data_IF_576520123255
#
_entry.id   IF_576520123255
#
_cell.length_a   1.000
_cell.length_b   1.000
_cell.length_c   1.000
_cell.angle_alpha   90.00
_cell.angle_beta   90.00
_cell.angle_gamma   90.00
#
_symmetry.space_group_name_H-M   'P 1'
#
loop_
_entity.id
_entity.type
_entity.pdbx_description
1 polymer ?
#
# COMPACT_ATOMS: atom_id res chain seq x y z
N UNK A 1 1.24 -7.29 13.19
CA UNK A 1 2.05 -6.26 13.68
C UNK A 1 1.58 -5.15 12.87
N UNK A 2 0.57 -4.08 14.06
CA UNK A 2 -0.42 -2.58 12.93
C UNK A 2 1.08 -1.77 12.49
N UNK A 3 0.49 -1.55 11.37
CA UNK A 3 1.34 0.14 11.15
C UNK A 3 2.10 1.00 11.85
N UNK A 4 1.18 1.56 12.87
CA UNK A 4 1.22 2.44 13.63
C UNK A 4 2.24 1.84 15.10
N UNK A 5 2.36 0.36 15.17
CA UNK A 5 3.67 -0.12 16.23
C UNK A 5 4.56 -0.01 15.24
N UNK A 6 4.72 -0.53 13.92
CA UNK A 6 6.17 -0.54 13.02
C UNK A 6 6.45 0.71 13.33
N UNK A 7 5.85 1.78 12.85
CA UNK A 7 6.73 3.71 13.04
C UNK A 7 7.08 3.89 14.24
N UNK A 8 6.50 2.81 15.51
CA UNK A 8 7.24 3.06 16.76
C UNK A 8 8.43 2.60 16.93
N UNK A 9 9.28 1.64 15.89
CA UNK A 9 9.95 0.64 16.07
C UNK A 9 11.68 1.94 15.93
N UNK A 10 12.65 1.20 16.18
CA UNK A 10 13.75 2.39 16.41
C UNK A 10 14.33 2.23 15.30
N UNK A 11 13.78 1.90 14.04
CA UNK A 11 14.67 2.02 12.47
C UNK A 11 13.37 3.31 11.92
N UNK A 12 12.46 4.05 12.39
CA UNK A 12 11.38 4.46 12.08
C UNK A 12 12.08 5.76 13.04
N UNK A 13 11.28 7.17 12.35
CA UNK A 13 12.07 8.48 13.43
C UNK A 13 10.73 8.82 14.02
N UNK A 14 10.89 9.02 15.32
CA UNK A 14 10.31 9.52 16.40
C UNK A 14 10.76 11.16 17.07
N UNK A 15 10.79 12.31 15.57
CA UNK A 15 11.19 13.86 16.30
C UNK A 15 12.24 14.67 15.62
N UNK A 16 11.40 16.07 15.62
CA UNK A 16 12.04 17.15 14.84
C UNK A 16 12.17 16.80 13.30
N UNK A 17 11.63 17.83 12.63
CA UNK A 17 11.08 18.03 11.30
C UNK A 17 12.94 17.98 10.73
N UNK A 18 13.38 17.63 10.21
CA UNK A 18 14.53 17.19 9.54
C UNK A 18 14.49 17.87 8.03
N UNK A 19 15.93 18.88 7.50
CA UNK A 19 16.02 18.90 6.04
C UNK A 19 16.34 17.23 5.84
N UNK A 20 15.22 17.44 5.28
CA UNK A 20 14.68 16.02 4.05
C UNK A 20 15.12 16.02 2.75
N UNK A 21 16.40 15.15 2.11
CA UNK A 21 16.87 15.03 0.58
C UNK A 21 16.40 13.79 0.20
N UNK A 22 15.94 13.39 -0.79
CA UNK A 22 15.71 12.38 -1.64
C UNK A 22 14.71 11.31 -0.94
N UNK A 23 13.59 11.60 -1.56
CA UNK A 23 12.52 10.19 -0.50
C UNK A 23 12.73 8.96 -2.14
N UNK A 24 12.79 7.66 -1.09
CA UNK A 24 12.78 6.54 -1.36
C UNK A 24 11.95 5.73 -1.25
N UNK A 25 11.33 4.95 -2.11
CA UNK A 25 9.86 3.84 -1.71
C UNK A 25 10.82 2.62 -1.84
N UNK A 26 10.70 1.89 -0.69
CA UNK A 26 11.15 0.64 -0.54
C UNK A 26 10.25 -0.82 -0.30
N UNK A 27 9.79 -1.64 -1.14
CA UNK A 27 8.89 -2.53 -0.86
C UNK A 27 9.65 -3.78 -0.52
N UNK A 28 8.54 -4.35 0.57
CA UNK A 28 9.08 -5.52 1.37
C UNK A 28 7.79 -6.45 0.89
N UNK A 29 7.75 -7.84 0.86
CA UNK A 29 7.03 -9.06 0.78
C UNK A 29 6.48 -9.32 2.22
N UNK A 30 5.09 -8.93 2.68
CA UNK A 30 5.52 -9.40 4.44
C UNK A 30 4.93 -10.82 4.11
N UNK A 31 4.75 -11.41 3.51
CA UNK A 31 4.56 -13.52 3.16
C UNK A 31 3.58 -13.87 4.16
N UNK A 32 2.60 -12.76 4.69
CA UNK A 32 1.69 -13.86 5.84
C UNK A 32 0.53 -14.23 5.19
N UNK A 33 0.05 -14.15 3.55
CA UNK A 33 -0.84 -14.50 2.35
C UNK A 33 0.29 -16.06 2.18
N UNK A 34 -0.45 -17.03 2.19
CA UNK A 34 -0.18 -18.00 1.70
C UNK A 34 -0.55 -18.97 0.82
N UNK A 35 -1.26 -17.58 -0.01
CA UNK A 35 -1.92 -18.35 -0.98
C UNK A 35 -1.79 -17.60 -2.53
N UNK A 36 -1.59 -18.57 -3.54
CA UNK A 36 -0.71 -17.79 -4.91
C UNK A 36 -1.91 -16.79 -5.02
N UNK A 37 -2.55 -16.67 -5.17
CA UNK A 37 -3.70 -15.28 -5.80
C UNK A 37 -3.97 -13.88 -4.84
N UNK A 38 -2.87 -14.15 -3.92
CA UNK A 38 -3.00 -12.86 -2.88
C UNK A 38 -1.21 -12.39 -2.56
N UNK A 39 -0.83 -11.12 -2.55
CA UNK A 39 0.15 -11.07 -1.80
C UNK A 39 0.26 -10.39 -1.21
N UNK A 40 0.47 -10.05 0.43
CA UNK A 40 1.17 -8.59 0.98
C UNK A 40 2.16 -8.03 1.09
N UNK A 41 1.89 -6.91 1.12
CA UNK A 41 3.10 -5.90 0.55
C UNK A 41 3.48 -4.78 1.80
N UNK A 42 4.36 -4.28 2.10
CA UNK A 42 4.76 -3.08 2.81
C UNK A 42 5.52 -2.49 1.94
N UNK A 43 5.03 -1.05 1.78
CA UNK A 43 6.19 -0.14 1.11
C UNK A 43 6.19 1.26 2.25
N UNK A 44 7.52 1.42 2.46
CA UNK A 44 7.78 2.24 2.96
C UNK A 44 8.46 3.65 2.42
N UNK A 45 7.75 4.51 3.13
CA UNK A 45 8.70 5.87 2.00
C UNK A 45 9.95 5.72 3.41
N UNK A 46 10.85 5.76 2.64
CA UNK A 46 12.42 6.30 3.25
C UNK A 46 12.80 7.37 3.29
N UNK A 47 13.70 8.21 3.91
CA UNK A 47 14.15 9.64 3.86
C UNK A 47 15.57 9.91 4.33
N UNK A 48 16.26 10.51 3.40
CA UNK A 48 17.61 10.77 4.01
C UNK A 48 17.75 12.41 5.05
N UNK A 49 17.89 11.92 6.35
CA UNK A 49 18.35 13.20 7.49
C UNK A 49 19.75 14.28 6.65
N UNK A 50 19.35 15.16 6.27
CA UNK A 50 20.25 15.75 5.26
C UNK A 50 21.27 16.46 6.75
N UNK A 51 21.00 16.27 7.92
CA UNK A 51 20.96 17.28 9.15
C UNK A 51 22.10 15.63 10.04
N UNK A 52 22.01 14.79 9.62
CA UNK A 52 22.66 13.57 9.96
C UNK A 52 24.49 13.51 9.26
N UNK A 53 24.61 13.12 9.96
CA UNK A 53 26.42 12.74 9.74
C UNK A 53 26.70 11.44 8.31
N UNK A 54 27.32 12.09 7.45
CA UNK A 54 27.98 11.27 6.42
C UNK A 54 27.87 10.47 6.60
N UNK A 55 26.81 9.39 5.61
CA UNK A 55 26.29 8.47 5.74
C UNK A 55 25.83 7.71 6.80
N UNK A 56 24.82 8.71 7.65
CA UNK A 56 23.35 7.92 7.97
C UNK A 56 22.83 7.04 7.18
N UNK A 57 21.96 5.85 7.39
CA UNK A 57 20.86 5.14 7.19
C UNK A 57 20.24 5.85 6.45
N UNK A 58 19.06 5.70 5.55
CA UNK A 58 17.59 6.48 5.52
C UNK A 58 16.82 5.87 6.48
N UNK A 59 15.84 7.01 7.12
CA UNK A 59 14.52 6.35 8.18
C UNK A 59 13.30 6.74 7.80
N UNK A 60 12.80 5.39 7.90
CA UNK A 60 11.22 5.39 7.36
C UNK A 60 10.55 6.35 8.39
N UNK A 61 9.76 6.75 7.31
CA UNK A 61 9.32 8.46 8.12
C UNK A 61 7.32 8.02 7.23
N UNK A 62 6.93 7.36 6.82
CA UNK A 62 5.61 6.72 6.24
C UNK A 62 5.85 5.20 5.41
N UNK A 63 4.72 4.42 5.68
CA UNK A 63 4.17 2.70 5.26
C UNK A 63 3.18 2.89 4.64
N UNK A 64 2.79 2.03 4.30
CA UNK A 64 1.46 1.72 3.69
C UNK A 64 1.45 0.12 3.54
N UNK A 65 0.68 -0.58 4.19
CA UNK A 65 0.54 -2.24 3.78
C UNK A 65 -0.81 -2.35 2.80
N UNK A 66 -0.78 -3.19 2.08
CA UNK A 66 -1.55 -3.19 0.52
C UNK A 66 -1.42 -4.69 0.42
N UNK A 67 -2.60 -5.42 -0.16
CA UNK A 67 -2.23 -6.50 -0.40
C UNK A 67 -2.79 -6.43 -2.21
N UNK A 68 -1.87 -7.23 -2.97
CA UNK A 68 -2.20 -7.02 -4.13
C UNK A 68 -3.11 -8.38 -4.22
N UNK A 69 -4.31 -8.44 -5.82
CA UNK A 69 -5.28 -9.29 -5.19
C UNK A 69 -5.28 -9.59 -6.76
N UNK A 70 -5.37 -10.84 -7.21
CA UNK A 70 -5.67 -11.23 -8.80
C UNK A 70 -7.22 -11.22 -8.97
N UNK A 71 -7.71 -11.09 -9.95
CA UNK A 71 -8.86 -11.12 -10.17
C UNK A 71 -8.73 -12.08 -11.45
N UNK A 72 -10.14 -12.11 -11.79
CA UNK A 72 -10.35 -13.30 -13.15
C UNK A 72 -9.82 -15.00 -12.54
N UNK A 73 -9.31 -15.30 -12.19
CA UNK A 73 -9.36 -16.90 -12.37
C UNK A 73 -9.91 -17.55 -11.25
N UNK A 74 -11.45 -17.67 -11.44
CA UNK A 74 -11.63 -18.78 -10.60
C UNK A 74 -13.00 -18.36 -10.65
N UNK A 75 -14.58 -19.53 -10.39
CA UNK A 75 -15.26 -19.70 -9.88
C UNK A 75 -16.17 -19.47 -8.69
N UNK A 76 -15.19 -18.32 -8.02
CA UNK A 76 -15.25 -18.37 -6.55
C UNK A 76 -15.12 -16.53 -6.62
N UNK A 77 -16.29 -16.08 -5.99
CA UNK A 77 -16.21 -14.48 -5.79
C UNK A 77 -14.42 -13.84 -4.94
N UNK A 78 -14.35 -12.74 -5.15
CA UNK A 78 -13.43 -12.11 -4.98
C UNK A 78 -13.53 -11.77 -3.29
N UNK A 79 -14.82 -11.39 -2.73
CA UNK A 79 -15.23 -11.38 -1.64
C UNK A 79 -14.99 -12.71 -0.40
N UNK A 80 -15.66 -14.01 -1.72
CA UNK A 80 -15.38 -15.09 -0.48
C UNK A 80 -14.13 -15.35 -0.43
N UNK A 81 -13.04 -14.90 -1.09
CA UNK A 81 -11.57 -15.04 -0.91
C UNK A 81 -10.66 -14.35 0.19
N UNK A 82 -11.23 -12.96 -0.10
CA UNK A 82 -11.13 -11.86 0.83
C UNK A 82 -11.49 -12.46 2.87
N UNK A 83 -12.94 -12.84 1.99
CA UNK A 83 -12.91 -13.04 4.15
C UNK A 83 -12.41 -14.29 4.29
N UNK A 84 -11.81 -15.08 3.85
CA UNK A 84 -10.51 -15.96 4.32
C UNK A 84 -9.11 -15.21 4.55
N UNK A 85 -8.84 -14.17 4.43
CA UNK A 85 -7.36 -13.73 4.83
C UNK A 85 -7.55 -13.04 6.23
N UNK A 86 -8.96 -12.42 6.04
CA UNK A 86 -9.03 -11.72 7.88
C UNK A 86 -10.26 -10.66 7.32
N UNK A 87 -10.46 -10.00 8.86
CA UNK A 87 -11.58 -9.03 8.83
C UNK A 87 -11.21 -7.22 8.00
N UNK A 88 -10.00 -7.22 8.06
CA UNK A 88 -9.26 -5.77 7.43
C UNK A 88 -9.86 -6.04 5.99
N UNK A 89 -9.36 -7.11 5.29
CA UNK A 89 -9.59 -7.59 4.53
C UNK A 89 -10.95 -7.66 3.72
N UNK A 90 -11.90 -8.44 4.27
CA UNK A 90 -13.19 -8.48 4.03
C UNK A 90 -14.07 -7.82 3.52
N UNK A 91 -13.88 -5.98 4.41
CA UNK A 91 -14.47 -4.98 4.07
C UNK A 91 -14.13 -4.64 2.96
N UNK A 92 -13.08 -4.88 2.04
CA UNK A 92 -13.02 -4.32 0.58
C UNK A 92 -14.13 -5.49 0.13
N UNK A 93 -14.85 -6.33 0.08
CA UNK A 93 -15.19 -7.50 -1.04
C UNK A 93 -16.37 -6.87 -1.18
N UNK A 94 -16.68 -5.66 -0.64
CA UNK A 94 -18.10 -4.61 -1.56
C UNK A 94 -17.54 -4.14 -2.14
N UNK A 95 -16.17 -4.00 -2.96
CA UNK A 95 -16.18 -3.55 -3.62
C UNK A 95 -15.79 -4.22 -5.43
N UNK A 96 -16.58 -5.47 -5.20
CA UNK A 96 -16.15 -6.72 -5.84
C UNK A 96 -17.34 -7.26 -6.20
N UNK A 97 -18.03 -7.48 -7.85
CA UNK A 97 -19.00 -8.27 -7.86
C UNK A 97 -18.22 -9.23 -8.12
N UNK A 98 -18.72 -10.51 -8.20
CA UNK A 98 -18.11 -11.75 -8.01
C UNK A 98 -16.18 -11.67 -8.30
N UNK A 99 -15.94 -12.06 -10.07
CA UNK A 99 -14.53 -12.19 -10.14
C UNK A 99 -14.06 -10.52 -10.72
N UNK A 100 -15.02 -9.64 -10.67
CA UNK A 100 -14.76 -8.47 -11.20
C UNK A 100 -14.90 -6.95 -9.98
N UNK A 101 -14.58 -6.06 -10.69
CA UNK A 101 -14.88 -4.89 -9.65
C UNK A 101 -16.06 -4.09 -9.83
N UNK A 102 -16.69 -3.73 -9.04
CA UNK A 102 -18.54 -3.25 -8.73
C UNK A 102 -18.37 -2.64 -10.00
N UNK A 103 -19.23 -2.27 -10.93
CA UNK A 103 -19.38 -1.81 -12.24
C UNK A 103 -19.65 -0.39 -12.12
N UNK A 104 -19.62 0.22 -11.05
CA UNK A 104 -19.62 1.73 -10.55
C UNK A 104 -18.44 1.93 -9.62
N UNK A 105 -17.68 1.14 -9.71
CA UNK A 105 -15.98 1.22 -9.57
C UNK A 105 -15.04 1.21 -10.58
N UNK A 106 -15.75 0.26 -11.38
CA UNK A 106 -15.11 0.53 -13.04
C UNK A 106 -15.58 1.42 -13.51
N UNK A 107 -15.37 2.62 -13.18
CA UNK A 107 -16.52 3.59 -13.49
C UNK A 107 -15.65 4.12 -15.42
N UNK A 108 -14.65 3.88 -15.32
CA UNK A 108 -14.36 4.67 -17.22
C UNK A 108 -13.73 3.68 -17.87
N UNK A 109 -14.14 2.70 -19.21
CA UNK A 109 -13.94 2.43 -20.07
C UNK A 109 -12.21 3.16 -20.46
N UNK A 110 -12.36 4.63 -20.16
CA UNK A 110 -10.83 5.09 -20.85
C UNK A 110 -9.74 4.65 -19.24
N UNK A 111 -10.29 4.05 -18.21
CA UNK A 111 -9.10 4.07 -16.86
C UNK A 111 -8.13 3.01 -17.89
N UNK A 112 -8.90 2.15 -18.28
CA UNK A 112 -8.66 0.65 -19.11
C UNK A 112 -8.19 0.15 -20.35
N UNK A 113 -8.95 1.21 -21.14
CA UNK A 113 -9.01 1.28 -22.60
C UNK A 113 -9.58 -0.23 -23.03
N UNK A 114 -10.89 -0.53 -22.44
CA UNK A 114 -11.63 -1.74 -22.59
C UNK A 114 -10.96 -2.88 -21.68
N UNK A 115 -9.77 -2.66 -21.09
CA UNK A 115 -8.57 -4.06 -21.06
C UNK A 115 -9.55 -4.18 -19.68
N UNK A 116 -9.65 -5.52 -19.63
CA UNK A 116 -10.08 -6.35 -18.16
C UNK A 116 -9.08 -6.05 -16.88
N UNK A 117 -9.30 -5.62 -15.99
CA UNK A 117 -8.70 -5.64 -14.51
C UNK A 117 -7.93 -6.67 -14.12
N UNK A 118 -7.11 -7.05 -14.05
CA UNK A 118 -6.62 -8.60 -13.70
C UNK A 118 -6.34 -8.85 -12.27
N UNK A 119 -5.98 -6.99 -11.62
CA UNK A 119 -5.26 -7.22 -10.26
C UNK A 119 -5.62 -5.80 -9.37
N UNK A 120 -6.15 -6.00 -8.23
CA UNK A 120 -6.46 -4.69 -7.52
C UNK A 120 -5.78 -4.53 -6.47
N UNK A 121 -4.97 -3.76 -6.20
CA UNK A 121 -4.30 -3.01 -4.91
C UNK A 121 -5.02 -2.83 -3.84
N UNK A 122 -5.11 -3.66 -2.53
CA UNK A 122 -6.06 -2.97 -1.86
C UNK A 122 -5.44 -2.37 -0.58
N UNK A 123 -5.30 -1.16 -0.30
CA UNK A 123 -4.46 -0.39 0.89
C UNK A 123 -5.45 -0.61 2.25
N UNK A 124 -4.59 -1.51 2.99
CA UNK A 124 -4.79 -2.10 4.38
C UNK A 124 -5.12 -1.01 5.22
N UNK A 125 -3.77 -0.12 5.07
CA UNK A 125 -3.30 0.98 6.18
C UNK A 125 -2.04 1.66 5.89
N UNK A 126 -2.56 2.94 6.25
CA UNK A 126 -1.58 3.94 5.66
C UNK A 126 -1.19 4.85 6.77
N UNK A 127 -0.07 5.23 6.78
CA UNK A 127 0.34 6.67 8.05
C UNK A 127 1.82 7.04 7.26
N UNK A 128 2.06 8.48 7.61
CA UNK A 128 3.14 9.51 6.88
C UNK A 128 2.93 9.75 8.60
N UNK A 129 4.61 10.08 8.70
CA UNK A 129 5.06 11.28 10.10
C UNK A 129 4.45 12.43 10.35
N UNK A 130 4.09 12.97 11.38
CA UNK A 130 3.47 13.98 11.01
C UNK A 130 4.61 15.14 11.19
N UNK A 131 5.70 15.21 11.02
CA UNK A 131 6.49 15.74 10.36
C UNK A 131 7.04 16.26 9.10
N UNK A 132 6.28 15.24 8.15
CA UNK A 132 6.08 15.59 7.39
C UNK A 132 5.29 16.62 6.56
N UNK A 133 5.13 17.48 5.75
CA UNK A 133 4.35 18.87 5.82
C UNK A 133 3.12 17.91 5.48
N UNK A 134 2.05 18.65 5.78
CA UNK A 134 0.71 18.09 4.83
C UNK A 134 0.75 18.62 3.37
N UNK A 135 0.58 17.63 2.67
CA UNK A 135 0.16 18.16 1.54
C UNK A 135 -0.91 17.39 1.22
N UNK A 136 -1.37 18.21 -0.14
CA UNK A 136 -2.38 17.50 -0.91
C UNK A 136 -1.71 16.74 -2.14
N UNK A 137 -0.49 16.03 -1.95
CA UNK A 137 -0.27 14.77 -2.99
C UNK A 137 0.57 14.10 -1.94
N UNK A 138 -0.17 14.06 -0.67
CA UNK A 138 0.21 12.68 0.31
C UNK A 138 -0.45 11.31 -0.01
N UNK A 139 -1.09 11.23 -0.40
CA UNK A 139 -2.23 10.42 -1.24
C UNK A 139 -1.96 9.58 -2.18
N UNK A 140 -1.05 10.50 -3.38
CA UNK A 140 -1.20 10.89 -4.73
C UNK A 140 0.28 9.90 -4.91
N UNK A 141 1.14 10.34 -3.57
CA UNK A 141 2.73 9.65 -3.86
C UNK A 141 2.62 7.98 -3.61
N UNK A 142 1.22 7.24 -2.91
CA UNK A 142 1.33 6.33 -3.11
C UNK A 142 0.71 5.34 -4.53
N UNK A 143 0.23 6.52 -5.15
CA UNK A 143 -0.50 5.37 -6.38
C UNK A 143 0.73 5.33 -7.90
N UNK A 144 1.46 6.45 -8.00
CA UNK A 144 2.56 6.71 -9.54
C UNK A 144 3.27 5.59 -9.98
N UNK A 145 3.80 5.19 -8.72
CA UNK A 145 4.85 4.24 -8.46
C UNK A 145 4.45 2.30 -9.18
N UNK A 146 3.07 2.18 -9.00
CA UNK A 146 2.58 0.57 -9.51
C UNK A 146 2.78 0.33 -10.78
N UNK A 147 3.34 1.35 -11.36
CA UNK A 147 3.19 1.23 -13.24
C UNK A 147 4.43 1.10 -13.70
N UNK A 148 5.27 0.28 -13.65
CA UNK A 148 6.10 -0.18 -14.40
C UNK A 148 6.31 -1.30 -14.84
#
# INVERSE_FOLDING_TARGET
MDVVDYLSTPKCRAGAPPSSSLPMLHFESLDAATVSWCRDWRAELRMTDLAAEVAAPPVTVGAVDFVLVQMGEGHRPVADRLALLGIREARFGELFDRGQLEPNLDEHDEFCDGMPIFTALLVLDAIVDDLIPASRLRPWSVAEECAT
#
